data_IF_676887291343
#
_entry.id   IF_676887291343
#
_cell.length_a   1.000
_cell.length_b   1.000
_cell.length_c   1.000
_cell.angle_alpha   90.00
_cell.angle_beta   90.00
_cell.angle_gamma   90.00
#
_symmetry.space_group_name_H-M   'P 1'
#
loop_
_entity.id
_entity.type
_entity.pdbx_description
1 polymer ?
#
# COMPACT_ATOMS: atom_id res chain seq x y z
N UNK A 1 14.89 -70.73 -39.47
CA UNK A 1 13.42 -71.66 -39.04
C UNK A 1 13.55 -70.97 -37.58
N UNK A 2 12.72 -70.04 -36.96
CA UNK A 2 11.68 -69.78 -35.86
C UNK A 2 10.53 -68.49 -36.43
N UNK A 3 9.68 -68.47 -36.64
CA UNK A 3 8.84 -67.78 -37.33
C UNK A 3 7.98 -67.38 -36.04
N UNK A 4 7.41 -66.49 -35.61
CA UNK A 4 6.71 -65.62 -34.33
C UNK A 4 6.32 -64.19 -35.44
N UNK A 5 5.23 -63.82 -36.47
CA UNK A 5 4.35 -63.59 -36.64
C UNK A 5 3.54 -62.54 -35.26
N UNK A 6 3.28 -61.58 -35.98
CA UNK A 6 2.23 -60.61 -35.81
C UNK A 6 1.79 -60.05 -34.20
N UNK A 7 1.83 -58.58 -34.29
CA UNK A 7 1.21 -57.99 -34.37
C UNK A 7 1.05 -56.13 -34.38
N UNK A 8 0.43 -55.33 -34.80
CA UNK A 8 0.31 -53.73 -34.73
C UNK A 8 0.07 -53.42 -33.64
N UNK A 9 0.42 -52.21 -32.92
CA UNK A 9 -0.20 -51.74 -32.15
C UNK A 9 0.31 -50.34 -32.39
N UNK A 10 -0.43 -49.35 -33.37
CA UNK A 10 -0.99 -47.92 -33.72
C UNK A 10 -1.32 -47.33 -32.10
N UNK A 11 -0.52 -47.00 -31.39
CA UNK A 11 -1.05 -46.16 -30.33
C UNK A 11 -0.87 -44.64 -30.95
N UNK A 12 -2.43 -44.39 -31.32
CA UNK A 12 -2.37 -43.29 -31.98
C UNK A 12 -2.79 -42.50 -30.53
N UNK A 13 -2.04 -41.56 -29.99
CA UNK A 13 -1.98 -40.71 -28.75
C UNK A 13 -2.98 -39.51 -29.32
N UNK A 14 -4.11 -39.84 -28.41
CA UNK A 14 -5.31 -39.12 -28.15
C UNK A 14 -4.91 -37.21 -27.56
N UNK A 15 -5.17 -36.96 -28.42
CA UNK A 15 -4.41 -35.17 -28.36
C UNK A 15 -6.24 -35.28 -27.18
N UNK A 16 -5.80 -35.14 -25.86
CA UNK A 16 -7.10 -34.84 -24.57
C UNK A 16 -6.93 -33.57 -24.66
N UNK A 17 -8.30 -32.41 -25.47
CA UNK A 17 -7.97 -31.61 -25.29
C UNK A 17 -8.00 -30.95 -24.09
N UNK A 18 -7.22 -30.81 -23.20
CA UNK A 18 -7.33 -30.45 -21.90
C UNK A 18 -8.72 -29.14 -21.93
N UNK A 19 -9.45 -29.10 -21.28
CA UNK A 19 -10.78 -28.39 -20.58
C UNK A 19 -9.77 -27.85 -19.54
N UNK A 20 -9.12 -27.11 -19.88
CA UNK A 20 -8.41 -25.92 -19.26
C UNK A 20 -9.18 -24.37 -19.38
N UNK A 21 -9.62 -23.84 -18.57
CA UNK A 21 -10.10 -22.25 -18.28
C UNK A 21 -8.99 -21.55 -18.62
N UNK A 22 -9.19 -20.27 -18.97
CA UNK A 22 -8.05 -19.90 -19.33
C UNK A 22 -7.37 -19.78 -18.22
N UNK A 23 -5.63 -19.86 -18.91
CA UNK A 23 -4.93 -20.15 -18.03
C UNK A 23 -4.07 -18.45 -17.47
N UNK A 24 -4.31 -18.09 -16.01
CA UNK A 24 -3.86 -16.40 -16.01
C UNK A 24 -2.39 -16.78 -16.76
N UNK A 25 -2.17 -15.42 -17.27
CA UNK A 25 -0.99 -15.00 -18.43
C UNK A 25 0.20 -14.98 -17.40
N UNK A 26 1.59 -14.77 -17.40
CA UNK A 26 2.57 -14.69 -16.96
C UNK A 26 2.27 -12.69 -16.50
N UNK A 27 2.16 -12.38 -17.57
CA UNK A 27 1.69 -10.60 -17.27
C UNK A 27 0.76 -10.50 -16.07
N UNK A 28 0.16 -11.70 -16.01
CA UNK A 28 -1.18 -11.28 -14.50
C UNK A 28 -0.59 -11.70 -13.50
N UNK A 29 -0.05 -12.02 -13.63
CA UNK A 29 0.84 -13.22 -12.14
C UNK A 29 1.59 -12.04 -11.88
N UNK A 30 2.65 -11.95 -13.01
CA UNK A 30 3.73 -10.64 -12.18
C UNK A 30 3.05 -9.43 -11.87
N UNK A 31 1.73 -8.83 -12.14
CA UNK A 31 1.10 -7.68 -11.90
C UNK A 31 0.80 -7.74 -10.74
N UNK A 32 0.10 -9.11 -10.21
CA UNK A 32 -0.17 -9.27 -9.20
C UNK A 32 0.86 -9.50 -7.91
N UNK A 33 1.51 -10.02 -8.12
CA UNK A 33 3.39 -10.07 -7.43
C UNK A 33 3.82 -7.89 -6.83
N UNK A 34 3.91 -7.45 -8.10
CA UNK A 34 4.33 -6.40 -7.41
C UNK A 34 3.40 -5.07 -7.52
N UNK A 35 2.17 -5.35 -7.22
CA UNK A 35 0.88 -5.00 -6.58
C UNK A 35 0.94 -5.64 -5.03
N UNK A 36 0.82 -6.76 -4.98
CA UNK A 36 1.36 -7.27 -3.09
C UNK A 36 2.90 -6.17 -2.60
N UNK A 37 3.86 -6.04 -3.24
CA UNK A 37 4.87 -5.42 -3.22
C UNK A 37 4.67 -4.05 -3.17
N UNK A 38 4.01 -3.63 -3.81
CA UNK A 38 3.29 -1.93 -3.93
C UNK A 38 2.60 -1.30 -2.58
N UNK A 39 1.96 -2.84 -2.34
CA UNK A 39 0.71 -2.30 -1.08
C UNK A 39 1.35 -2.49 0.62
N UNK A 40 2.31 -3.59 0.77
CA UNK A 40 3.42 -3.88 1.50
C UNK A 40 4.40 -2.42 1.53
N UNK A 41 4.59 -1.72 0.82
CA UNK A 41 6.09 -0.94 0.39
C UNK A 41 4.78 0.80 1.18
N UNK A 42 4.29 0.58 0.78
CA UNK A 42 2.87 1.96 1.15
C UNK A 42 2.39 2.06 2.29
N UNK A 43 2.21 0.69 2.87
CA UNK A 43 2.15 0.71 4.24
C UNK A 43 3.23 1.24 5.05
N UNK A 44 4.47 0.72 4.67
CA UNK A 44 5.49 0.62 5.65
C UNK A 44 6.19 2.21 5.64
N UNK A 45 6.10 2.97 4.28
CA UNK A 45 6.09 4.38 3.77
C UNK A 45 5.48 5.28 4.38
N UNK A 46 4.15 4.68 4.71
CA UNK A 46 2.77 5.54 5.78
C UNK A 46 3.20 5.74 7.25
N UNK A 47 3.47 4.57 8.16
CA UNK A 47 3.80 4.07 8.49
C UNK A 47 5.18 4.52 9.17
N UNK A 48 6.14 5.16 8.82
CA UNK A 48 7.47 5.34 8.88
C UNK A 48 7.41 6.93 8.63
N UNK A 49 6.83 7.80 7.44
CA UNK A 49 6.21 8.62 8.12
C UNK A 49 5.38 9.64 8.81
N UNK A 50 4.66 8.98 9.14
CA UNK A 50 3.40 9.26 10.49
C UNK A 50 4.54 9.43 11.71
N UNK A 51 5.52 7.86 12.22
CA UNK A 51 6.20 8.36 13.26
C UNK A 51 7.42 9.06 13.20
N UNK A 52 8.34 9.73 11.69
CA UNK A 52 8.64 10.88 11.30
C UNK A 52 8.17 12.27 11.94
N UNK A 53 7.13 12.50 11.67
CA UNK A 53 6.37 13.68 11.83
C UNK A 53 5.71 13.69 13.35
N UNK A 54 5.41 12.70 13.99
CA UNK A 54 4.86 12.69 15.22
C UNK A 54 5.36 13.55 16.09
N UNK A 55 6.53 13.85 16.52
CA UNK A 55 7.43 14.63 17.26
C UNK A 55 7.49 16.14 17.09
N UNK A 56 7.27 16.29 15.59
CA UNK A 56 7.73 17.77 15.17
C UNK A 56 7.06 18.79 15.75
N UNK A 57 6.12 18.96 16.01
CA UNK A 57 5.05 19.98 16.29
C UNK A 57 5.70 20.53 17.57
N UNK A 58 5.49 19.18 18.59
CA UNK A 58 5.77 19.51 20.16
C UNK A 58 7.55 20.06 20.38
N UNK A 59 8.12 19.61 19.66
CA UNK A 59 9.99 19.95 19.20
C UNK A 59 9.58 21.76 18.97
N UNK A 60 9.08 21.41 17.95
CA UNK A 60 9.08 22.98 17.49
C UNK A 60 8.37 24.46 18.63
N UNK A 61 7.74 23.68 19.77
CA UNK A 61 6.40 24.23 20.44
C UNK A 61 8.33 24.64 21.72
N UNK A 62 8.66 23.69 22.00
CA UNK A 62 9.47 23.29 22.83
C UNK A 62 10.92 24.23 22.66
N UNK A 63 11.18 24.39 21.28
CA UNK A 63 12.53 25.18 20.45
C UNK A 63 11.97 26.39 21.00
N UNK A 64 11.02 26.77 20.37
CA UNK A 64 10.22 28.40 20.47
C UNK A 64 10.41 28.70 22.28
N UNK A 65 9.91 27.86 23.11
CA UNK A 65 9.64 28.25 24.73
C UNK A 65 10.52 28.61 25.16
N UNK A 66 11.83 28.11 24.37
CA UNK A 66 13.51 28.38 25.05
C UNK A 66 14.05 29.03 24.39
N UNK A 67 13.57 30.06 23.57
CA UNK A 67 13.66 30.93 22.74
C UNK A 67 14.92 30.44 22.06
N UNK A 68 15.24 29.20 21.36
CA UNK A 68 16.04 28.60 20.01
C UNK A 68 15.48 28.75 18.88
N UNK A 69 14.99 29.87 18.22
CA UNK A 69 14.32 30.00 17.12
C UNK A 69 15.00 29.69 15.69
N UNK A 70 16.36 29.31 16.00
CA UNK A 70 16.98 28.63 14.79
C UNK A 70 16.52 27.11 15.02
N UNK A 71 16.63 26.33 15.61
CA UNK A 71 16.35 25.21 15.99
C UNK A 71 14.58 24.97 15.62
N UNK A 72 13.66 26.20 15.94
CA UNK A 72 12.51 25.72 15.73
C UNK A 72 12.51 26.04 13.93
N UNK A 73 12.96 26.97 13.47
CA UNK A 73 12.65 27.29 12.18
C UNK A 73 13.93 26.06 10.98
N UNK A 74 14.27 25.13 11.90
CA UNK A 74 15.32 24.04 11.31
C UNK A 74 13.79 23.05 11.47
N UNK A 75 13.52 22.64 12.17
CA UNK A 75 12.47 21.79 12.70
C UNK A 75 11.41 22.01 11.73
N UNK A 76 10.66 23.21 11.41
CA UNK A 76 9.27 23.56 10.73
C UNK A 76 9.83 23.55 9.55
N UNK A 77 11.08 23.45 9.02
CA UNK A 77 11.46 23.24 7.66
C UNK A 77 11.10 21.56 7.18
N UNK A 78 11.62 21.11 8.43
CA UNK A 78 11.53 19.62 8.10
C UNK A 78 9.95 19.11 8.17
N UNK A 79 9.61 19.88 9.31
CA UNK A 79 8.04 19.24 9.11
C UNK A 79 7.54 19.64 7.68
N UNK A 80 7.54 20.85 6.79
CA UNK A 80 7.29 21.46 6.03
C UNK A 80 7.83 20.27 5.03
N UNK A 81 8.42 19.61 4.93
CA UNK A 81 9.16 18.78 3.84
C UNK A 81 8.78 17.26 3.64
N UNK A 82 8.07 17.04 5.03
CA UNK A 82 7.50 15.52 5.04
C UNK A 82 5.83 15.95 5.13
N UNK A 83 5.39 16.38 5.21
CA UNK A 83 3.99 17.11 4.93
C UNK A 83 3.66 17.11 2.98
N UNK A 84 4.62 17.85 2.58
CA UNK A 84 5.04 17.93 1.19
C UNK A 84 4.78 16.33 0.74
N UNK A 85 5.42 15.33 1.52
CA UNK A 85 6.01 13.75 0.80
C UNK A 85 4.46 13.03 1.50
N UNK A 86 3.99 13.42 2.39
CA UNK A 86 2.11 12.58 3.26
C UNK A 86 1.51 13.80 1.58
N UNK A 87 0.79 14.49 1.48
CA UNK A 87 -0.28 14.95 0.24
C UNK A 87 0.45 14.60 -0.92
N UNK A 88 1.72 14.50 -1.87
CA UNK A 88 1.74 13.31 -2.47
C UNK A 88 2.09 11.71 -2.58
N UNK A 89 1.90 10.99 -1.20
CA UNK A 89 1.11 9.88 -1.15
C UNK A 89 0.16 9.81 -0.98
N UNK A 90 -0.47 10.51 -0.46
CA UNK A 90 -2.06 10.14 -1.02
C UNK A 90 -2.22 10.58 -2.31
N UNK A 91 -2.25 11.54 -3.06
CA UNK A 91 -2.38 11.83 -4.01
C UNK A 91 -2.12 10.63 -4.97
N UNK A 92 -0.77 9.97 -4.47
CA UNK A 92 -0.25 8.61 -5.58
C UNK A 92 -0.96 7.94 -4.85
N UNK A 93 -1.44 7.51 -3.57
CA UNK A 93 -2.23 6.05 -3.03
C UNK A 93 -3.51 6.55 -3.90
N UNK A 94 -4.41 7.22 -4.18
CA UNK A 94 -5.89 7.32 -4.79
C UNK A 94 -5.73 6.89 -6.20
N UNK A 95 -4.54 7.00 -7.23
CA UNK A 95 -4.24 6.03 -8.45
C UNK A 95 -4.13 4.75 -8.21
N UNK A 96 -3.69 4.25 -6.92
CA UNK A 96 -3.68 2.55 -6.76
C UNK A 96 -4.87 1.88 -7.60
N UNK A 97 -4.57 1.05 -8.31
CA UNK A 97 -5.79 0.04 -8.65
C UNK A 97 -5.70 -1.34 -8.33
N UNK A 98 -6.74 -1.83 -8.07
CA UNK A 98 -7.10 -2.99 -7.91
C UNK A 98 -6.87 -3.91 -8.97
N UNK A 99 -6.37 -5.34 -8.78
CA UNK A 99 -6.45 -5.94 -10.59
C UNK A 99 -7.20 -7.10 -9.95
N UNK A 100 -7.68 -7.85 -11.26
CA UNK A 100 -8.52 -9.12 -11.43
C UNK A 100 -8.35 -10.22 -11.09
N UNK A 101 -9.13 -10.57 -10.10
CA UNK A 101 -9.29 -11.61 -9.71
C UNK A 101 -8.44 -11.97 -8.03
N UNK A 102 -7.73 -10.73 -8.12
CA UNK A 102 -6.68 -10.70 -6.68
C UNK A 102 -8.21 -10.11 -5.72
N UNK A 103 -8.48 -11.12 -4.85
CA UNK A 103 -8.73 -10.70 -3.43
C UNK A 103 -8.00 -10.19 -2.85
N UNK A 104 -8.64 -8.80 -2.48
CA UNK A 104 -7.64 -8.41 -1.41
C UNK A 104 -8.00 -9.08 -0.01
N UNK A 105 -6.91 -9.94 0.31
CA UNK A 105 -7.07 -10.40 1.40
C UNK A 105 -6.21 -9.60 2.26
N UNK A 106 -6.66 -8.38 2.84
CA UNK A 106 -6.69 -8.05 3.93
C UNK A 106 -7.28 -8.66 5.11
N UNK A 107 -6.92 -9.48 5.88
CA UNK A 107 -7.53 -10.11 6.89
C UNK A 107 -7.76 -8.81 7.85
N UNK A 108 -8.74 -8.57 7.68
CA UNK A 108 -9.56 -7.53 9.06
C UNK A 108 -9.85 -8.65 9.63
N UNK A 109 -8.62 -8.68 10.40
CA UNK A 109 -8.51 -9.24 11.81
C UNK A 109 -9.70 -7.92 12.78
N UNK A 110 -10.86 -8.62 12.88
CA UNK A 110 -12.07 -7.37 13.40
C UNK A 110 -11.26 -7.84 15.24
N UNK A 111 -10.31 -6.75 15.31
CA UNK A 111 -10.31 -6.35 16.31
C UNK A 111 -10.64 -4.72 16.43
N UNK A 112 -12.19 -4.97 16.98
CA UNK A 112 -12.90 -3.93 17.21
C UNK A 112 -12.01 -3.40 18.33
N UNK A 113 -11.33 -2.31 18.48
CA UNK A 113 -11.14 -1.49 19.42
C UNK A 113 -12.42 -0.94 20.39
N UNK A 114 -13.07 -1.63 20.68
CA UNK A 114 -13.86 -0.73 21.45
C UNK A 114 -13.32 -0.33 23.07
N UNK A 115 -13.07 1.37 22.99
CA UNK A 115 -12.32 1.90 23.77
C UNK A 115 -14.04 2.20 24.27
N UNK A 116 -14.62 1.84 25.38
CA UNK A 116 -15.24 2.10 26.07
C UNK A 116 -14.79 2.97 27.24
N UNK A 117 -14.20 4.04 26.95
CA UNK A 117 -14.56 5.06 28.65
C UNK A 117 -15.59 5.76 29.14
N UNK A 118 -15.88 4.66 29.76
CA UNK A 118 -17.12 4.92 30.84
C UNK A 118 -15.87 5.96 32.09
N UNK A 119 -16.67 7.15 31.70
CA UNK A 119 -15.92 8.02 32.48
C UNK A 119 -17.37 8.53 33.52
N UNK A 120 -17.78 7.85 34.33
CA UNK A 120 -18.71 8.75 35.50
C UNK A 120 -17.75 9.66 36.46
N UNK A 121 -18.00 11.10 36.50
CA UNK A 121 -17.56 12.19 36.96
C UNK A 121 -16.10 12.64 37.07
N UNK A 122 -16.17 13.89 36.29
CA UNK A 122 -15.28 14.93 37.25
C UNK A 122 -15.45 16.35 36.35
N UNK A 123 -16.64 17.06 37.01
CA UNK A 123 -16.34 18.55 36.39
C UNK A 123 -14.90 18.96 36.63
N UNK A 124 -14.08 19.86 36.12
CA UNK A 124 -13.44 20.80 36.10
C UNK A 124 -12.46 21.29 34.61
N UNK A 125 -12.54 22.34 33.90
CA UNK A 125 -11.79 23.57 33.66
C UNK A 125 -11.35 23.13 32.41
N UNK A 126 -12.38 24.27 31.41
CA UNK A 126 -11.29 24.87 30.63
C UNK A 126 -9.72 24.14 30.16
N UNK A 127 -9.81 23.11 28.96
CA UNK A 127 -8.43 23.37 28.26
C UNK A 127 -9.61 22.48 26.97
N UNK A 128 -9.18 23.45 25.79
CA UNK A 128 -9.48 23.27 24.29
C UNK A 128 -8.75 22.06 24.34
N UNK A 129 -8.64 21.09 24.46
CA UNK A 129 -7.96 19.85 23.90
C UNK A 129 -8.09 19.43 22.97
N UNK A 130 -7.45 19.81 21.56
CA UNK A 130 -8.18 19.44 20.26
C UNK A 130 -8.23 17.67 20.12
N UNK A 131 -9.30 17.40 20.09
CA UNK A 131 -9.74 15.90 19.82
C UNK A 131 -9.24 15.00 18.53
N UNK A 132 -7.96 15.12 18.40
CA UNK A 132 -7.77 14.31 17.07
C UNK A 132 -8.25 13.07 17.09
N UNK A 133 -9.70 12.60 17.29
CA UNK A 133 -10.51 11.53 16.92
C UNK A 133 -10.24 11.04 15.91
N UNK A 134 -9.69 9.47 15.78
CA UNK A 134 -8.84 8.92 15.21
C UNK A 134 -9.90 9.03 13.59
N UNK A 135 -9.52 9.79 12.35
CA UNK A 135 -10.10 9.31 11.67
C UNK A 135 -9.45 8.19 10.87
N UNK A 136 -10.51 6.90 11.09
CA UNK A 136 -10.79 6.04 10.45
C UNK A 136 -10.51 6.21 9.17
N UNK A 137 -9.45 6.67 8.34
CA UNK A 137 -9.26 6.93 6.68
C UNK A 137 -9.45 5.30 6.55
N UNK A 138 -11.04 5.42 5.51
CA UNK A 138 -10.76 3.91 5.11
C UNK A 138 -10.52 3.98 3.83
N UNK A 139 -9.42 4.03 3.33
CA UNK A 139 -8.40 3.83 2.14
C UNK A 139 -8.71 2.90 1.04
N UNK A 140 -10.26 2.26 1.43
CA UNK A 140 -10.54 0.86 0.84
C UNK A 140 -11.19 0.70 -0.59
N UNK A 141 -10.85 1.63 -1.36
CA UNK A 141 -11.21 1.56 -2.86
C UNK A 141 -10.28 2.27 -3.97
N UNK A 142 -9.42 1.71 -3.88
CA UNK A 142 -8.04 2.02 -5.20
C UNK A 142 -9.18 2.38 -6.03
N UNK A 143 -8.66 2.55 -7.55
CA UNK A 143 -9.48 3.19 -8.41
C UNK A 143 -9.28 2.25 -9.11
N UNK A 144 -10.56 1.74 -10.45
CA UNK A 144 -11.04 0.82 -10.86
C UNK A 144 -10.68 0.66 -11.86
N UNK A 145 -9.46 -0.21 -12.37
CA UNK A 145 -8.89 -0.17 -13.86
C UNK A 145 -9.69 0.11 -14.88
N UNK A 146 -9.88 0.61 -15.80
CA UNK A 146 -10.67 0.45 -17.27
C UNK A 146 -10.85 -0.86 -17.83
N UNK A 147 -11.88 -0.66 -18.39
CA UNK A 147 -12.67 -1.94 -18.83
C UNK A 147 -11.56 -2.46 -20.00
N UNK A 148 -11.80 -3.62 -20.38
CA UNK A 148 -10.61 -4.00 -22.10
C UNK A 148 -9.08 -3.71 -22.38
N UNK A 149 -8.58 -3.51 -21.12
CA UNK A 149 -6.98 -3.45 -20.68
C UNK A 149 -6.59 -4.76 -21.09
N UNK A 150 -5.52 -4.97 -21.74
CA UNK A 150 -4.66 -6.25 -21.90
C UNK A 150 -3.75 -6.65 -20.69
N UNK A 151 -3.68 -7.60 -20.55
CA UNK A 151 -2.20 -7.97 -18.85
C UNK A 151 -1.52 -7.48 -19.23
N UNK A 152 -1.00 -7.16 -20.49
CA UNK A 152 0.11 -6.17 -20.51
C UNK A 152 0.50 -4.93 -19.77
N UNK A 153 -0.87 -4.16 -20.51
CA UNK A 153 -1.18 -2.51 -20.44
C UNK A 153 -1.15 -2.86 -18.60
N UNK A 154 -2.05 -3.79 -17.77
CA UNK A 154 -2.25 -3.74 -16.51
C UNK A 154 -0.55 -3.98 -15.79
N UNK A 155 0.17 -5.04 -16.59
CA UNK A 155 1.56 -4.92 -16.03
C UNK A 155 2.18 -3.97 -15.98
N UNK A 156 2.46 -3.09 -17.06
CA UNK A 156 2.75 -1.91 -16.99
C UNK A 156 2.29 -0.41 -16.26
N UNK A 157 1.02 -0.43 -15.91
CA UNK A 157 0.19 0.15 -14.93
C UNK A 157 0.81 -0.40 -13.60
N UNK A 158 0.83 -1.46 -13.06
CA UNK A 158 1.45 -1.69 -11.88
C UNK A 158 2.81 -1.53 -11.80
N UNK A 159 4.06 -1.45 -12.57
CA UNK A 159 5.02 -1.33 -12.70
C UNK A 159 5.40 0.55 -12.78
N UNK A 160 4.31 1.33 -13.30
CA UNK A 160 4.49 2.58 -13.09
C UNK A 160 3.95 3.10 -11.80
N UNK A 161 3.33 2.41 -11.22
CA UNK A 161 2.66 2.76 -9.87
C UNK A 161 3.86 2.46 -8.57
N UNK A 162 4.60 1.09 -9.23
CA UNK A 162 5.53 1.14 -8.08
C UNK A 162 7.02 2.05 -8.28
N UNK A 163 7.44 2.33 -9.38
CA UNK A 163 8.32 3.22 -9.79
C UNK A 163 8.42 4.71 -8.63
N UNK A 164 6.73 5.14 -9.21
CA UNK A 164 6.29 6.27 -8.59
C UNK A 164 6.49 6.31 -6.72
N UNK A 165 5.75 5.30 -6.17
CA UNK A 165 6.06 4.97 -4.80
C UNK A 165 7.62 4.48 -4.25
N UNK A 166 8.45 3.89 -5.11
CA UNK A 166 9.68 3.83 -4.98
C UNK A 166 10.30 5.08 -4.52
N UNK A 167 10.14 6.47 -5.77
CA UNK A 167 10.92 7.39 -5.71
C UNK A 167 9.99 8.62 -4.67
N UNK A 168 8.70 8.06 -3.96
CA UNK A 168 8.40 8.99 -2.66
C UNK A 168 9.22 8.49 -1.88
N UNK A 169 9.47 6.99 -1.76
CA UNK A 169 10.32 6.22 -0.71
C UNK A 169 11.86 7.13 -0.30
N UNK A 170 12.46 7.24 -1.60
CA UNK A 170 13.68 8.06 -2.02
C UNK A 170 13.52 9.19 -1.46
N UNK A 171 12.66 9.85 -1.32
CA UNK A 171 12.62 11.49 -1.53
C UNK A 171 12.30 11.37 0.36
N UNK A 172 11.49 10.31 0.42
CA UNK A 172 11.74 10.80 2.40
C UNK A 172 12.78 10.20 2.95
N UNK A 173 13.48 9.20 2.31
CA UNK A 173 14.63 9.00 2.86
C UNK A 173 15.71 9.95 2.67
N UNK A 174 15.58 10.91 1.48
CA UNK A 174 16.72 11.65 1.54
C UNK A 174 16.41 13.08 2.43
N UNK A 175 15.16 13.02 2.89
CA UNK A 175 15.03 14.30 4.49
C UNK A 175 15.09 13.68 5.42
N UNK A 176 14.84 12.16 6.12
CA UNK A 176 15.23 11.65 7.11
C UNK A 176 16.59 10.98 7.54
N UNK A 177 17.41 11.22 6.10
CA UNK A 177 18.96 10.59 6.29
C UNK A 177 20.02 11.77 6.65
#
# INVERSE_FOLDING_TARGET
>A
MKLIKVLASLAVAVLITSCGGPQESEAIKEAKKLHEQLVRISGDLHDELMVAMAPLEGQIDSAMMVGDTLLAAELAKLEGQLDRIDVRFHDWSETVVEIPGQACNHDHGDAGHDHSHDHEGHDHADHEGHDHSGHDHDHDHGATLPEGLTDAEILEIQAALKTALDSLKADFQRIVE
#
